data_IF_764999785184
#
_entry.id   IF_764999785184
#
_cell.length_a   1.000
_cell.length_b   1.000
_cell.length_c   1.000
_cell.angle_alpha   90.00
_cell.angle_beta   90.00
_cell.angle_gamma   90.00
#
_symmetry.space_group_name_H-M   'P 1'
#
loop_
_entity.id
_entity.type
_entity.pdbx_description
1 polymer ?
#
# COMPACT_ATOMS: atom_id res chain seq x y z
N UNK A 1 13.23 -25.18 14.92
CA UNK A 1 12.63 -26.13 14.16
C UNK A 1 12.45 -27.70 14.64
N UNK A 2 11.38 -27.97 13.99
CA UNK A 2 11.03 -29.42 14.78
C UNK A 2 11.32 -30.55 14.02
N UNK A 3 11.24 -31.64 14.78
CA UNK A 3 11.07 -33.13 14.08
C UNK A 3 10.25 -33.49 14.36
N UNK A 4 9.09 -34.50 13.58
CA UNK A 4 7.54 -34.94 14.56
C UNK A 4 8.12 -35.97 15.58
N UNK A 5 9.59 -36.44 15.96
CA UNK A 5 9.68 -37.18 16.73
C UNK A 5 10.24 -36.36 18.17
N UNK A 6 9.99 -35.30 18.56
CA UNK A 6 10.16 -34.71 19.37
C UNK A 6 11.29 -34.10 19.44
N UNK A 7 12.91 -34.01 18.47
CA UNK A 7 13.36 -32.91 18.63
C UNK A 7 13.52 -31.43 18.09
N UNK A 8 13.78 -30.85 18.91
CA UNK A 8 13.81 -29.51 18.55
C UNK A 8 15.51 -28.46 18.15
N UNK A 9 15.53 -28.08 17.31
CA UNK A 9 17.02 -26.95 16.84
C UNK A 9 16.50 -25.38 17.24
N UNK A 10 17.66 -24.69 17.62
CA UNK A 10 17.66 -23.46 16.81
C UNK A 10 18.49 -23.40 15.87
N UNK A 11 18.11 -22.27 15.44
CA UNK A 11 18.88 -22.30 13.90
C UNK A 11 20.30 -21.16 14.06
N UNK A 12 21.26 -21.67 14.06
CA UNK A 12 22.52 -20.38 14.34
C UNK A 12 22.59 -18.68 13.79
N UNK A 13 22.82 -18.31 13.59
CA UNK A 13 23.10 -16.36 12.94
C UNK A 13 23.63 -16.98 11.89
N UNK A 14 24.00 -18.22 11.12
CA UNK A 14 24.38 -18.18 9.88
C UNK A 14 23.85 -19.04 8.87
N UNK A 15 21.84 -19.49 9.64
CA UNK A 15 20.84 -20.09 8.84
C UNK A 15 21.35 -21.45 9.02
N UNK A 16 22.15 -22.04 9.61
CA UNK A 16 22.31 -23.43 9.99
C UNK A 16 21.96 -23.98 11.02
N UNK A 17 21.16 -25.13 11.05
CA UNK A 17 21.07 -26.12 12.00
C UNK A 17 21.04 -27.56 12.01
N UNK A 18 21.28 -28.16 12.97
CA UNK A 18 21.96 -29.65 12.90
C UNK A 18 21.31 -30.39 14.31
N UNK A 19 21.01 -31.93 13.42
CA UNK A 19 20.22 -32.83 14.06
C UNK A 19 21.09 -33.97 14.24
N UNK A 20 22.03 -34.20 15.58
CA UNK A 20 23.22 -35.59 15.41
C UNK A 20 22.40 -36.80 16.14
N UNK A 21 23.03 -37.81 15.84
CA UNK A 21 22.66 -39.38 16.11
C UNK A 21 21.27 -39.60 16.25
N UNK A 22 20.23 -39.26 14.85
CA UNK A 22 19.02 -39.50 14.62
C UNK A 22 19.42 -40.90 13.98
N UNK A 23 18.30 -41.84 14.99
CA UNK A 23 18.15 -43.10 14.91
C UNK A 23 17.87 -43.31 13.15
N UNK A 24 17.24 -44.89 12.86
CA UNK A 24 16.95 -44.73 11.31
C UNK A 24 15.61 -44.65 11.18
N UNK A 25 15.17 -44.26 10.28
CA UNK A 25 13.27 -43.93 10.19
C UNK A 25 13.30 -42.77 9.15
N UNK A 26 11.54 -42.99 9.23
CA UNK A 26 10.94 -41.35 8.79
C UNK A 26 10.85 -40.45 9.17
N UNK A 27 11.76 -39.23 8.83
CA UNK A 27 11.23 -37.76 9.60
C UNK A 27 10.90 -36.79 9.09
N UNK A 28 9.96 -36.03 10.09
CA UNK A 28 8.87 -35.27 9.16
C UNK A 28 9.60 -33.62 9.57
N UNK A 29 10.33 -33.03 8.69
CA UNK A 29 11.29 -31.84 9.28
C UNK A 29 10.36 -30.47 8.78
N UNK A 30 9.98 -29.88 9.60
CA UNK A 30 9.41 -28.04 10.03
C UNK A 30 10.40 -27.39 10.82
N UNK A 31 9.66 -26.19 9.78
CA UNK A 31 10.11 -24.92 10.45
C UNK A 31 9.08 -24.63 11.51
N UNK A 32 9.44 -23.92 12.68
CA UNK A 32 8.30 -23.16 13.37
C UNK A 32 8.02 -21.59 12.91
N UNK A 33 6.89 -21.36 12.10
CA UNK A 33 6.76 -19.74 11.18
C UNK A 33 6.95 -18.92 11.89
N UNK A 34 7.89 -18.03 11.32
CA UNK A 34 8.44 -16.91 11.92
C UNK A 34 7.27 -15.95 11.35
N UNK A 35 7.12 -15.16 12.66
CA UNK A 35 6.04 -14.31 12.25
C UNK A 35 6.70 -12.71 11.30
N UNK A 36 5.77 -12.95 10.08
CA UNK A 36 5.60 -12.21 8.70
C UNK A 36 6.99 -12.59 8.35
N UNK A 37 6.96 -13.71 7.67
CA UNK A 37 7.96 -14.62 6.51
C UNK A 37 7.04 -15.76 6.46
N UNK A 38 7.18 -16.13 4.90
CA UNK A 38 6.39 -16.74 4.39
C UNK A 38 7.14 -18.14 4.15
N UNK A 39 7.15 -19.42 4.45
CA UNK A 39 8.40 -20.55 4.00
C UNK A 39 7.56 -20.21 2.80
N UNK A 40 9.07 -21.29 1.82
CA UNK A 40 8.56 -21.41 0.47
C UNK A 40 8.83 -23.04 0.45
N UNK A 41 9.10 -23.92 0.72
CA UNK A 41 9.95 -25.28 1.21
C UNK A 41 9.03 -25.73 1.29
N UNK A 42 8.42 -27.07 0.92
CA UNK A 42 7.91 -28.31 1.42
C UNK A 42 6.38 -28.30 1.19
N UNK A 43 6.02 -29.14 0.78
CA UNK A 43 4.14 -29.84 0.86
C UNK A 43 3.81 -29.41 2.48
N UNK A 44 2.93 -28.41 2.59
CA UNK A 44 2.57 -27.91 3.76
C UNK A 44 3.69 -27.34 4.65
N UNK A 45 4.73 -27.22 4.21
CA UNK A 45 5.92 -26.73 5.26
C UNK A 45 6.36 -27.30 5.87
N UNK A 46 6.36 -28.94 5.36
CA UNK A 46 7.41 -30.21 5.84
C UNK A 46 8.49 -30.67 4.42
N UNK A 47 9.69 -31.33 5.04
CA UNK A 47 10.02 -32.31 4.09
C UNK A 47 10.48 -32.99 4.74
N UNK A 48 10.20 -34.14 4.50
CA UNK A 48 10.19 -35.49 4.47
C UNK A 48 11.74 -35.90 4.78
N UNK A 49 12.05 -37.14 5.38
CA UNK A 49 13.79 -37.36 4.83
C UNK A 49 13.60 -38.77 5.56
N UNK A 50 14.15 -39.97 4.98
CA UNK A 50 14.50 -41.18 5.69
C UNK A 50 15.97 -41.23 5.82
N UNK A 51 16.27 -41.79 7.08
CA UNK A 51 17.37 -42.27 7.43
C UNK A 51 17.35 -43.68 7.56
N UNK A 52 18.21 -44.25 6.61
CA UNK A 52 18.49 -45.12 6.25
C UNK A 52 19.18 -46.74 7.17
N UNK A 53 18.75 -47.56 7.62
CA UNK A 53 19.55 -48.44 8.67
C UNK A 53 20.98 -48.49 8.49
N UNK A 54 21.52 -48.73 6.79
CA UNK A 54 22.92 -48.55 6.24
C UNK A 54 23.00 -47.80 5.29
N UNK A 55 24.36 -46.64 6.04
CA UNK A 55 24.36 -45.89 4.97
C UNK A 55 26.06 -47.09 3.94
N UNK A 56 26.20 -47.24 3.11
CA UNK A 56 27.09 -47.45 2.39
C UNK A 56 28.28 -47.04 2.53
N UNK A 57 28.43 -45.69 2.77
CA UNK A 57 29.68 -44.73 2.62
C UNK A 57 30.53 -44.51 3.81
N UNK A 58 30.10 -45.13 4.82
CA UNK A 58 31.15 -45.46 6.21
C UNK A 58 31.11 -43.66 6.83
N UNK A 59 30.31 -43.73 7.92
CA UNK A 59 30.27 -42.36 8.60
C UNK A 59 28.69 -41.72 7.79
N UNK A 60 28.07 -41.81 8.25
CA UNK A 60 26.72 -41.55 7.99
C UNK A 60 26.34 -40.63 6.91
N UNK A 61 25.99 -40.97 5.91
CA UNK A 61 25.29 -39.54 4.71
C UNK A 61 24.66 -38.79 5.84
N UNK A 62 25.20 -37.37 5.80
CA UNK A 62 24.04 -35.87 6.25
C UNK A 62 23.21 -35.87 4.91
N UNK A 63 21.94 -35.99 5.05
CA UNK A 63 21.01 -35.37 4.65
C UNK A 63 20.78 -34.20 4.65
N UNK A 64 20.85 -33.46 3.95
CA UNK A 64 20.67 -31.95 4.20
C UNK A 64 19.40 -31.48 3.40
N UNK A 65 18.39 -30.61 4.02
CA UNK A 65 17.67 -30.19 4.01
C UNK A 65 17.48 -28.42 4.10
N UNK A 66 17.16 -27.80 2.77
CA UNK A 66 17.19 -26.40 2.97
C UNK A 66 15.64 -25.97 3.10
N UNK A 67 15.82 -25.00 4.03
CA UNK A 67 14.44 -24.36 4.55
C UNK A 67 14.73 -22.91 3.33
N UNK A 68 13.71 -22.64 3.05
CA UNK A 68 13.69 -20.89 2.62
C UNK A 68 12.23 -20.53 3.00
N UNK A 69 12.82 -19.26 3.44
CA UNK A 69 11.98 -18.60 3.48
C UNK A 69 12.09 -16.88 2.72
N UNK A 70 10.77 -16.26 2.39
CA UNK A 70 10.88 -14.79 2.39
C UNK A 70 10.00 -13.89 3.20
N UNK A 71 10.59 -12.89 2.82
CA UNK A 71 9.21 -11.84 4.22
C UNK A 71 7.97 -11.52 3.35
N UNK A 72 7.21 -11.45 4.42
CA UNK A 72 4.88 -11.68 3.94
C UNK A 72 5.45 -10.13 3.27
N UNK A 73 4.84 -10.49 2.45
CA UNK A 73 3.84 -9.13 1.59
C UNK A 73 3.03 -9.00 1.91
N UNK A 74 2.52 -7.73 2.41
CA UNK A 74 1.12 -7.43 2.75
C UNK A 74 0.66 -6.01 1.81
N UNK A 75 -0.83 -6.00 1.57
CA UNK A 75 -1.44 -5.30 0.61
C UNK A 75 -2.48 -4.71 1.66
N UNK A 76 -2.77 -3.14 1.71
CA UNK A 76 -3.40 -2.54 2.31
C UNK A 76 -4.05 -1.19 1.42
N UNK A 77 -5.23 -0.22 1.24
CA UNK A 77 -5.55 0.43 0.88
C UNK A 77 -5.42 1.95 2.01
N UNK A 78 -5.59 2.92 1.70
CA UNK A 78 -6.27 4.38 2.49
C UNK A 78 -6.93 5.29 1.71
N UNK A 79 -7.53 6.30 2.20
CA UNK A 79 -7.85 7.31 1.25
C UNK A 79 -7.22 8.41 1.83
N UNK A 80 -7.60 9.53 -0.29
CA UNK A 80 -5.99 10.31 -0.11
C UNK A 80 -7.08 11.47 -0.29
N UNK A 81 -6.43 12.71 -0.46
CA UNK A 81 -7.32 13.91 -0.90
C UNK A 81 -6.39 14.73 -1.73
N UNK A 82 -6.64 15.84 -2.64
CA UNK A 82 -5.47 16.34 -2.82
C UNK A 82 -5.57 17.81 -1.81
N UNK A 83 -4.14 17.92 -1.48
CA UNK A 83 -3.76 19.29 -1.06
C UNK A 83 -3.52 20.39 -2.40
N UNK A 84 -3.33 21.80 -1.63
CA UNK A 84 -3.28 23.00 -2.38
C UNK A 84 -1.48 22.92 -2.67
N UNK A 85 -0.72 22.83 -1.60
CA UNK A 85 0.68 22.37 -1.46
C UNK A 85 1.15 21.48 -0.29
N UNK A 86 0.85 22.12 1.00
CA UNK A 86 1.20 21.49 2.29
C UNK A 86 -0.30 20.59 2.44
N UNK A 87 0.43 19.34 3.35
CA UNK A 87 -1.15 18.09 3.99
C UNK A 87 -2.35 19.16 4.76
N UNK A 88 -3.33 19.32 5.03
CA UNK A 88 -4.40 19.85 5.19
C UNK A 88 -4.60 21.28 5.04
N UNK A 89 -3.84 21.90 4.20
CA UNK A 89 -4.25 23.56 4.05
C UNK A 89 -5.41 24.12 3.62
N UNK A 90 -6.15 23.36 2.88
CA UNK A 90 -7.09 24.08 2.52
C UNK A 90 -8.17 22.61 2.84
N UNK A 91 -9.03 22.19 4.23
CA UNK A 91 -9.92 21.69 4.71
C UNK A 91 -11.62 21.99 4.66
N UNK A 92 -11.98 21.38 4.36
CA UNK A 92 -13.53 21.65 4.07
C UNK A 92 -14.09 21.63 5.92
N UNK A 93 -13.66 21.33 6.76
CA UNK A 93 -14.00 21.37 8.07
C UNK A 93 -12.11 21.42 8.94
N UNK A 94 -12.53 22.03 10.10
CA UNK A 94 -11.17 22.53 11.14
C UNK A 94 -11.10 21.07 11.77
N UNK A 95 -11.97 20.45 12.64
CA UNK A 95 -11.72 19.15 13.49
C UNK A 95 -12.22 18.18 12.99
N UNK A 96 -11.74 17.10 12.88
CA UNK A 96 -11.83 15.54 12.86
C UNK A 96 -11.19 15.60 11.64
N UNK A 97 -12.73 14.97 10.36
CA UNK A 97 -12.26 14.30 8.89
C UNK A 97 -11.06 15.61 8.45
N UNK A 98 -10.15 15.00 7.42
CA UNK A 98 -8.96 15.85 7.01
C UNK A 98 -9.41 16.12 5.39
N UNK A 99 -11.00 16.12 5.13
CA UNK A 99 -11.17 16.33 3.68
C UNK A 99 -10.67 17.64 3.45
N UNK A 100 -10.10 17.36 2.02
CA UNK A 100 -9.20 18.81 1.58
C UNK A 100 -10.24 19.21 0.17
N UNK A 101 -9.37 20.45 -0.18
CA UNK A 101 -9.66 20.87 -1.98
C UNK A 101 -8.63 21.65 -2.37
N UNK A 102 -8.46 21.92 -3.87
CA UNK A 102 -7.58 22.99 -4.21
C UNK A 102 -8.40 23.86 -4.89
N UNK A 103 -8.15 25.23 -5.58
CA UNK A 103 -8.47 26.43 -6.08
C UNK A 103 -7.77 26.25 -7.47
N UNK A 104 -8.20 26.08 -8.07
CA UNK A 104 -7.46 26.72 -9.68
C UNK A 104 -8.27 27.56 -10.30
N UNK A 105 -7.43 28.47 -10.86
CA UNK A 105 -8.02 29.56 -11.48
C UNK A 105 -7.76 29.49 -13.42
N UNK A 106 -8.77 29.82 -13.86
CA UNK A 106 -9.12 29.38 -15.65
C UNK A 106 -7.95 29.73 -16.05
N UNK A 107 -7.28 29.06 -16.98
CA UNK A 107 -6.46 29.42 -17.71
C UNK A 107 -4.83 29.52 -17.15
N UNK A 108 -4.32 29.51 -15.70
CA UNK A 108 -3.35 29.31 -15.07
C UNK A 108 -2.81 28.52 -16.04
N UNK A 109 -3.29 27.65 -16.44
CA UNK A 109 -2.01 26.32 -17.34
C UNK A 109 -2.32 24.97 -16.68
N UNK A 110 -1.17 24.12 -17.20
CA UNK A 110 -1.12 22.95 -16.04
C UNK A 110 -1.03 22.99 -14.85
N UNK A 111 -1.32 22.60 -13.45
CA UNK A 111 -1.40 22.52 -11.95
C UNK A 111 -0.92 21.31 -11.83
N UNK A 112 -0.17 20.85 -10.92
CA UNK A 112 0.23 19.75 -10.28
C UNK A 112 0.07 20.04 -9.06
N UNK A 113 -1.22 19.25 -7.84
CA UNK A 113 -1.81 19.32 -7.00
C UNK A 113 -1.27 17.63 -6.14
N UNK A 114 -0.21 17.39 -4.82
CA UNK A 114 -0.21 16.63 -4.11
C UNK A 114 -1.25 15.85 -4.03
N UNK A 115 -1.60 14.44 -3.69
CA UNK A 115 -2.41 13.73 -3.30
C UNK A 115 -1.83 12.81 -1.80
N UNK A 116 -2.71 13.26 -0.79
CA UNK A 116 -1.86 12.71 0.17
C UNK A 116 -3.02 11.65 0.97
N UNK A 117 -2.77 10.49 1.16
CA UNK A 117 -3.53 9.41 1.78
C UNK A 117 -3.08 9.51 3.07
N UNK A 118 -3.81 9.05 4.15
CA UNK A 118 -3.99 8.79 5.34
C UNK A 118 -3.31 10.16 6.22
N UNK A 119 -3.68 11.14 5.96
CA UNK A 119 -2.85 12.30 5.89
C UNK A 119 -2.31 13.15 5.98
N UNK A 120 -0.71 12.75 5.82
CA UNK A 120 0.40 12.86 5.69
C UNK A 120 1.20 12.10 4.60
N UNK A 121 0.40 11.24 4.22
CA UNK A 121 1.44 10.23 3.24
C UNK A 121 1.22 11.09 1.71
N UNK A 122 2.73 11.45 1.22
CA UNK A 122 2.41 11.47 -0.13
C UNK A 122 1.90 10.28 -1.29
N UNK A 123 0.51 10.20 -1.49
CA UNK A 123 0.90 8.77 -2.46
C UNK A 123 0.43 9.21 -4.11
N UNK A 124 0.34 10.21 -4.62
CA UNK A 124 0.44 10.47 -5.88
C UNK A 124 0.04 11.91 -5.82
N UNK A 125 -0.25 12.09 -7.08
CA UNK A 125 -0.47 13.78 -7.63
C UNK A 125 -1.52 13.67 -8.66
N UNK A 126 -2.41 14.78 -8.95
CA UNK A 126 -3.74 15.21 -9.38
C UNK A 126 -3.28 16.37 -10.18
N UNK A 127 -3.20 16.05 -11.65
CA UNK A 127 -2.90 16.81 -12.81
C UNK A 127 -3.96 17.38 -13.52
N UNK A 128 -3.89 18.67 -13.54
CA UNK A 128 -4.83 19.65 -13.86
C UNK A 128 -4.66 20.92 -15.03
N UNK A 129 -5.45 20.30 -16.02
CA UNK A 129 -5.02 21.55 -17.08
C UNK A 129 -6.79 22.21 -17.27
N UNK A 130 -6.84 22.97 -17.92
CA UNK A 130 -8.21 23.47 -18.38
C UNK A 130 -8.05 24.11 -20.33
N UNK A 131 -8.87 23.93 -21.39
CA UNK A 131 -8.81 24.17 -22.41
C UNK A 131 -10.72 24.35 -22.93
N UNK A 132 -10.61 25.33 -23.47
CA UNK A 132 -11.72 25.77 -24.68
C UNK A 132 -13.11 25.53 -23.46
N UNK A 133 -12.82 26.22 -22.25
CA UNK A 133 -14.24 25.46 -21.35
C UNK A 133 -14.45 24.18 -20.63
N UNK A 134 -13.32 23.62 -20.65
CA UNK A 134 -12.87 22.35 -19.54
C UNK A 134 -12.08 22.11 -19.24
N UNK A 135 -11.85 21.68 -18.33
CA UNK A 135 -11.25 21.09 -17.01
C UNK A 135 -10.90 19.39 -17.53
N UNK A 136 -9.60 19.16 -17.65
CA UNK A 136 -8.88 17.88 -17.54
C UNK A 136 -8.31 17.48 -16.62
N UNK A 137 -8.63 16.52 -15.86
CA UNK A 137 -7.91 15.86 -14.43
C UNK A 137 -7.89 14.80 -14.49
N UNK A 138 -6.57 14.24 -14.33
CA UNK A 138 -6.08 13.16 -14.23
C UNK A 138 -5.66 12.76 -12.95
N UNK A 139 -5.58 11.72 -12.32
CA UNK A 139 -4.93 10.83 -10.79
C UNK A 139 -4.05 10.05 -10.93
N UNK A 140 -2.61 10.70 -10.76
CA UNK A 140 -1.44 9.76 -10.92
C UNK A 140 -0.88 9.28 -9.28
N UNK A 141 -0.85 8.22 -9.39
CA UNK A 141 -0.50 7.23 -8.60
C UNK A 141 0.84 7.31 -7.97
N UNK A 142 1.89 7.63 -7.35
CA UNK A 142 3.27 7.70 -7.18
C UNK A 142 3.93 6.73 -7.67
N UNK A 143 3.74 5.71 -7.35
CA UNK A 143 4.22 4.22 -8.15
C UNK A 143 5.57 3.77 -6.81
N UNK A 144 5.74 2.77 -7.62
CA UNK A 144 6.94 2.04 -6.68
C UNK A 144 8.25 2.68 -7.30
N UNK A 145 8.88 3.21 -8.05
CA UNK A 145 10.20 4.08 -8.03
C UNK A 145 10.59 5.12 -6.86
N UNK A 146 9.87 5.68 -6.18
CA UNK A 146 10.37 6.42 -5.38
C UNK A 146 10.40 6.24 -4.01
N UNK A 147 11.62 6.55 -3.18
CA UNK A 147 11.31 6.19 -1.92
C UNK A 147 10.41 5.32 -0.91
N UNK A 148 10.51 4.37 -0.22
CA UNK A 148 9.39 3.88 0.44
C UNK A 148 8.78 4.54 1.42
N UNK A 149 7.54 5.09 2.08
CA UNK A 149 6.91 5.10 2.76
C UNK A 149 6.70 4.47 3.91
N UNK A 150 6.44 5.12 5.17
CA UNK A 150 6.42 4.28 6.43
C UNK A 150 4.55 4.32 6.68
N UNK A 151 3.89 3.30 7.16
CA UNK A 151 2.84 3.46 7.29
C UNK A 151 2.68 2.40 8.88
N UNK A 152 2.25 3.25 9.68
CA UNK A 152 2.42 2.30 10.56
C UNK A 152 3.48 1.30 11.25
N UNK A 153 3.46 0.55 11.21
CA UNK A 153 4.83 -0.60 11.23
C UNK A 153 5.08 -1.13 9.77
N UNK A 154 4.46 -1.00 9.09
CA UNK A 154 5.12 -0.96 7.55
C UNK A 154 5.68 -0.15 6.76
N UNK A 155 6.94 -0.84 6.45
CA UNK A 155 8.03 0.05 5.03
C UNK A 155 6.97 -0.38 3.38
N UNK A 156 6.53 0.51 2.71
CA UNK A 156 5.75 1.03 2.17
C UNK A 156 5.60 1.13 0.46
N UNK A 157 4.99 0.93 -0.59
CA UNK A 157 5.28 1.87 -1.89
C UNK A 157 3.76 1.99 -2.01
N UNK A 158 3.31 2.51 -2.67
CA UNK A 158 2.15 3.11 -3.29
C UNK A 158 1.74 2.65 -4.62
N UNK A 159 1.03 1.46 -4.92
CA UNK A 159 1.06 1.14 -6.22
C UNK A 159 0.22 0.93 -6.88
N UNK A 160 -1.01 1.64 -6.56
CA UNK A 160 -1.83 2.17 -7.78
C UNK A 160 -3.08 2.65 -6.87
N UNK A 161 -4.22 3.57 -7.85
CA UNK A 161 -5.42 4.12 -7.49
C UNK A 161 -6.20 2.72 -8.03
N UNK A 162 -7.12 2.64 -6.90
CA UNK A 162 -8.69 2.39 -6.78
C UNK A 162 -9.65 1.87 -7.16
N UNK A 163 -9.67 3.66 -6.88
CA UNK A 163 -11.17 4.34 -6.59
C UNK A 163 -10.92 6.27 -6.66
N UNK A 164 -11.32 7.03 -7.58
CA UNK A 164 -11.58 8.38 -7.32
C UNK A 164 -13.27 8.88 -7.22
N UNK A 165 -13.04 10.10 -6.56
CA UNK A 165 -14.57 10.93 -6.67
C UNK A 165 -13.59 12.02 -6.87
N UNK A 166 -14.51 12.40 -7.95
CA UNK A 166 -13.78 14.22 -8.25
C UNK A 166 -15.41 15.14 -8.17
N UNK A 167 -15.39 16.41 -7.89
CA UNK A 167 -16.23 17.34 -8.07
C UNK A 167 -15.61 18.55 -8.33
N UNK A 168 -16.13 19.29 -9.06
CA UNK A 168 -15.98 20.60 -9.21
C UNK A 168 -16.86 21.93 -8.90
N UNK A 169 -16.42 22.81 -8.39
CA UNK A 169 -17.48 23.88 -8.27
C UNK A 169 -16.86 25.39 -8.17
N UNK A 170 -17.66 26.67 -7.48
CA UNK A 170 -17.21 27.96 -7.86
C UNK A 170 -16.42 27.96 -6.42
N UNK A 171 -17.00 27.57 -5.81
CA UNK A 171 -16.70 27.70 -4.38
C UNK A 171 -16.86 26.13 -3.17
N UNK A 172 -15.99 26.10 -2.05
CA UNK A 172 -16.22 24.98 -0.95
C UNK A 172 -17.40 24.73 -0.46
N UNK A 173 -18.45 25.92 -0.50
CA UNK A 173 -19.42 25.58 0.03
C UNK A 173 -20.52 24.95 -1.29
N UNK A 174 -20.85 25.02 -2.56
CA UNK A 174 -21.14 23.93 -3.42
C UNK A 174 -20.67 22.71 -3.89
N UNK A 175 -20.16 22.49 -2.67
CA UNK A 175 -19.82 20.69 -3.14
C UNK A 175 -20.06 20.07 -2.52
N UNK A 176 -20.98 18.80 -2.58
CA UNK A 176 -22.13 18.06 -1.63
C UNK A 176 -21.12 17.62 -0.39
N UNK A 177 -21.69 18.08 0.74
CA UNK A 177 -21.38 17.72 1.95
C UNK A 177 -22.62 17.97 3.20
N UNK A 178 -22.28 16.67 4.12
CA UNK A 178 -23.05 16.70 5.04
C UNK A 178 -23.68 17.83 5.85
N UNK A 179 -25.02 17.64 6.03
CA UNK A 179 -25.85 19.05 6.14
C UNK A 179 -25.24 19.12 7.79
N UNK A 180 -25.38 20.57 8.45
CA UNK A 180 -24.81 20.76 9.29
C UNK A 180 -26.23 20.69 11.15
N UNK A 181 -25.54 20.19 11.98
CA UNK A 181 -26.54 19.91 13.00
C UNK A 181 -26.59 21.18 13.38
N UNK A 182 -27.91 22.19 14.03
CA UNK A 182 -28.22 23.15 15.04
C UNK A 182 -28.18 24.22 14.13
N UNK A 183 -28.89 25.68 14.97
CA UNK A 183 -28.84 27.20 14.94
C UNK A 183 -27.80 27.43 14.15
N UNK A 184 -26.74 27.38 13.46
CA UNK A 184 -25.56 28.07 13.04
C UNK A 184 -25.06 27.27 12.37
N UNK A 185 -25.92 26.37 11.92
CA UNK A 185 -24.76 24.76 11.43
C UNK A 185 -24.02 24.77 10.41
N UNK A 186 -22.90 25.03 10.25
CA UNK A 186 -21.78 24.94 8.78
C UNK A 186 -21.81 23.60 8.80
N UNK A 187 -21.90 23.46 7.16
CA UNK A 187 -21.82 21.98 6.57
C UNK A 187 -20.78 21.28 7.02
N UNK A 188 -21.10 20.10 7.46
CA UNK A 188 -19.32 19.27 7.90
C UNK A 188 -19.10 18.40 6.37
N UNK A 189 -18.30 17.25 6.21
CA UNK A 189 -17.57 16.98 5.30
C UNK A 189 -18.15 16.78 4.17
N UNK A 190 -17.16 16.62 2.62
CA UNK A 190 -17.59 16.26 2.01
C UNK A 190 -18.58 14.72 1.71
N UNK A 191 -19.40 14.80 1.01
CA UNK A 191 -20.13 13.53 0.88
C UNK A 191 -19.19 13.00 -0.86
N UNK A 192 -18.13 11.54 -0.79
CA UNK A 192 -17.81 11.04 -2.10
C UNK A 192 -18.70 10.64 -2.50
N UNK A 193 -19.36 10.19 -2.22
CA UNK A 193 -20.55 8.88 -2.63
C UNK A 193 -21.69 10.05 -3.71
N UNK A 194 -21.14 11.12 -3.68
CA UNK A 194 -22.18 12.59 -4.09
C UNK A 194 -21.35 13.16 -5.45
N UNK A 195 -20.32 12.80 -5.16
CA UNK A 195 -19.58 13.71 -6.29
C UNK A 195 -19.79 13.01 -7.99
N UNK A 196 -19.85 13.98 -8.46
CA UNK A 196 -20.84 14.03 -9.99
C UNK A 196 -19.67 13.10 -11.32
N UNK A 197 -18.16 13.04 -10.66
CA UNK A 197 -17.23 12.08 -11.31
C UNK A 197 -16.49 11.43 -10.64
N UNK A 198 -17.03 9.59 -10.67
CA UNK A 198 -16.21 8.81 -9.92
C UNK A 198 -16.37 7.26 -10.62
N UNK A 199 -14.91 6.75 -10.29
CA UNK A 199 -14.69 5.22 -11.23
C UNK A 199 -13.71 4.75 -9.61
N UNK A 200 -14.27 3.27 -10.56
CA UNK A 200 -13.30 2.51 -9.13
C UNK A 200 -12.44 1.14 -10.57
N UNK A 201 -11.10 0.90 -9.88
CA UNK A 201 -10.38 -0.02 -10.85
C UNK A 201 -10.23 -0.91 -10.00
N UNK A 202 -10.46 -2.46 -10.38
CA UNK A 202 -9.89 -3.70 -9.53
C UNK A 202 -9.04 -4.70 -10.78
N UNK A 203 -8.24 -4.82 -11.33
CA UNK A 203 -6.80 -4.68 -10.06
C UNK A 203 -6.44 -3.12 -10.04
N UNK A 204 -5.95 -2.44 -9.57
CA UNK A 204 -5.50 -0.55 -8.97
C UNK A 204 -4.70 -0.59 -10.16
N UNK A 205 -4.42 0.57 -10.68
CA UNK A 205 -4.08 0.94 -11.92
C UNK A 205 -3.14 2.52 -11.46
N UNK A 206 -2.13 2.64 -12.33
CA UNK A 206 -1.28 3.70 -12.08
C UNK A 206 -1.81 4.95 -12.31
N UNK A 207 -2.91 5.60 -13.14
CA UNK A 207 -3.35 6.21 -13.55
C UNK A 207 -4.95 6.49 -13.60
N UNK A 208 -5.73 7.17 -13.38
CA UNK A 208 -7.41 7.11 -14.19
C UNK A 208 -7.53 7.21 -15.28
N UNK A 209 -6.57 7.88 -15.89
CA UNK A 209 -6.54 8.26 -17.16
C UNK A 209 -7.10 9.94 -17.34
N UNK A 210 -7.63 10.52 -18.32
CA UNK A 210 -8.12 12.22 -18.34
C UNK A 210 -9.86 11.66 -17.91
N UNK A 211 -9.89 12.71 -17.20
CA UNK A 211 -11.64 13.09 -17.05
C UNK A 211 -11.95 14.21 -16.87
N UNK A 212 -12.86 14.50 -18.37
CA UNK A 212 -13.20 15.91 -18.22
C UNK A 212 -14.30 16.39 -17.85
N UNK A 213 -14.34 17.58 -16.98
CA UNK A 213 -15.54 18.00 -16.79
C UNK A 213 -15.84 19.55 -17.51
N UNK A 214 -16.50 19.54 -17.85
CA UNK A 214 -17.64 21.05 -18.17
C UNK A 214 -17.39 21.79 -16.95
N UNK A 215 -17.06 23.40 -17.64
CA UNK A 215 -16.60 24.46 -16.56
C UNK A 215 -16.96 26.02 -17.12
N UNK A 216 -17.62 25.47 -18.21
CA UNK A 216 -18.13 27.10 -19.13
C UNK A 216 -18.96 28.06 -18.45
N UNK A 217 -19.51 26.92 -17.35
CA UNK A 217 -20.86 27.87 -16.34
C UNK A 217 -20.03 28.66 -15.25
N UNK A 218 -18.83 28.50 -14.81
CA UNK A 218 -18.14 28.27 -13.36
C UNK A 218 -17.50 29.58 -13.69
N UNK A 219 -16.97 30.31 -12.69
CA UNK A 219 -15.88 31.09 -12.81
C UNK A 219 -14.52 31.09 -12.67
N UNK A 220 -14.13 32.21 -12.72
CA UNK A 220 -12.38 32.21 -13.66
C UNK A 220 -11.88 31.73 -12.26
N UNK A 221 -12.18 31.07 -11.24
CA UNK A 221 -11.70 30.56 -10.19
C UNK A 221 -12.64 29.45 -9.72
N UNK A 222 -12.23 28.27 -9.42
CA UNK A 222 -13.21 27.43 -9.20
C UNK A 222 -11.87 26.41 -7.94
N UNK A 223 -12.68 25.36 -7.13
CA UNK A 223 -12.68 24.76 -6.18
C UNK A 223 -12.90 23.34 -6.92
N UNK A 224 -11.57 22.61 -6.59
CA UNK A 224 -11.53 21.16 -6.41
C UNK A 224 -11.77 20.16 -5.35
N UNK A 225 -12.71 19.49 -5.68
CA UNK A 225 -12.42 18.30 -4.46
C UNK A 225 -12.72 17.14 -5.04
N UNK A 226 -10.98 16.53 -4.79
CA UNK A 226 -10.29 14.74 -5.13
C UNK A 226 -9.91 14.16 -4.56
N UNK A 227 -11.07 13.32 -3.99
CA UNK A 227 -11.27 11.67 -3.79
C UNK A 227 -10.07 10.96 -4.16
N UNK A 228 -9.22 10.01 -3.58
CA UNK A 228 -8.80 8.69 -4.09
C UNK A 228 -9.49 7.94 -3.28
N UNK A 229 -8.68 6.54 -3.53
CA UNK A 229 -8.22 5.47 -2.71
C UNK A 229 -7.19 5.03 -3.56
N UNK A 230 -5.78 4.74 -2.30
CA UNK A 230 -4.98 4.50 -3.32
C UNK A 230 -4.14 3.17 -2.25
N UNK A 231 -4.28 2.03 -3.16
CA UNK A 231 -3.39 1.01 -2.57
C UNK A 231 -1.53 1.00 -2.28
N UNK A 232 -1.61 0.08 -1.17
CA UNK A 232 -0.15 0.14 -1.12
C UNK A 232 -0.05 -1.30 -0.79
N UNK A 233 1.67 -1.56 -1.28
CA UNK A 233 1.79 -2.66 -0.60
C UNK A 233 3.29 -2.73 -0.42
N UNK A 234 3.24 -3.65 1.00
CA UNK A 234 4.57 -3.59 2.18
C UNK A 234 4.85 -4.57 2.36
N UNK A 235 6.09 -4.50 3.65
CA UNK A 235 6.84 -5.38 4.27
C UNK A 235 6.68 -4.82 5.70
N UNK A 236 6.57 -5.52 6.82
CA UNK A 236 6.86 -5.27 7.74
C UNK A 236 7.90 -4.75 8.05
N UNK A 237 8.31 -3.02 9.19
CA UNK A 237 9.51 -2.66 8.73
C UNK A 237 10.94 -3.37 9.31
N UNK A 238 10.50 -4.20 10.40
CA UNK A 238 11.53 -4.69 10.90
C UNK A 238 12.20 -6.16 10.08
N UNK A 239 11.47 -6.84 9.45
CA UNK A 239 11.43 -7.58 8.33
C UNK A 239 12.19 -6.91 7.14
N UNK A 240 11.78 -6.26 6.63
CA UNK A 240 12.34 -5.16 5.64
C UNK A 240 13.77 -4.93 5.86
N UNK A 241 14.03 -4.40 6.88
CA UNK A 241 15.39 -3.31 7.27
C UNK A 241 16.13 -5.00 7.40
N UNK A 242 15.93 -5.83 8.28
CA UNK A 242 16.74 -7.37 8.41
C UNK A 242 16.80 -7.62 7.11
N UNK A 243 16.11 -7.74 6.20
CA UNK A 243 16.36 -8.63 4.87
C UNK A 243 17.07 -7.58 4.33
N UNK A 244 17.32 -6.14 4.02
CA UNK A 244 18.18 -5.06 3.54
C UNK A 244 19.39 -5.58 3.54
N UNK A 245 19.72 -6.15 5.64
CA UNK A 245 20.58 -5.61 5.80
C UNK A 245 21.23 -7.71 5.47
N UNK A 246 20.85 -8.57 5.34
CA UNK A 246 21.51 -9.45 4.68
C UNK A 246 20.89 -9.53 3.17
N UNK A 247 21.14 -8.49 2.62
CA UNK A 247 21.34 -8.35 1.09
C UNK A 247 20.64 -8.45 -0.04
N UNK A 248 18.84 -8.69 0.56
CA UNK A 248 17.61 -8.79 -0.45
C UNK A 248 17.19 -7.64 -1.14
N UNK A 249 16.79 -8.05 -2.24
CA UNK A 249 16.63 -7.24 -3.26
C UNK A 249 14.73 -7.20 -3.01
N UNK A 250 14.14 -6.18 -3.17
CA UNK A 250 12.37 -6.05 -3.24
C UNK A 250 12.07 -6.06 -4.43
N UNK A 251 11.13 -6.88 -4.76
CA UNK A 251 10.26 -6.68 -5.94
C UNK A 251 8.76 -5.55 -5.51
N UNK A 252 8.29 -4.77 -5.98
CA UNK A 252 7.01 -3.66 -5.60
C UNK A 252 6.30 -4.77 -7.22
N UNK A 253 5.43 -4.91 -6.81
CA UNK A 253 4.02 -4.68 -7.97
C UNK A 253 3.79 -3.86 -8.77
#
# INVERSE_FOLDING_TARGET
MFVDSGYSQITNDKGYYRFDDLPEGHYRVTEEGQKYWTLLTGAEGANEVTIPWYCPCGNGCPKFISLQNRPKLFRGDETAWAAQEDPGEYRFVDRGNWATYVTYDVGEGPQEYPLFAGQTHLAGYLNVYDDNGKLYVTYQALGTNEDPDTIGDYTVKWTGLKEYHLHVANTADDIPRTPGRGRNAVPGNPIPGQFMNKDSFNPATASSGEIVVDISELNDSIVIAAHAVMEWEGYYTEVFDYAIDLGWQFAWR
#
